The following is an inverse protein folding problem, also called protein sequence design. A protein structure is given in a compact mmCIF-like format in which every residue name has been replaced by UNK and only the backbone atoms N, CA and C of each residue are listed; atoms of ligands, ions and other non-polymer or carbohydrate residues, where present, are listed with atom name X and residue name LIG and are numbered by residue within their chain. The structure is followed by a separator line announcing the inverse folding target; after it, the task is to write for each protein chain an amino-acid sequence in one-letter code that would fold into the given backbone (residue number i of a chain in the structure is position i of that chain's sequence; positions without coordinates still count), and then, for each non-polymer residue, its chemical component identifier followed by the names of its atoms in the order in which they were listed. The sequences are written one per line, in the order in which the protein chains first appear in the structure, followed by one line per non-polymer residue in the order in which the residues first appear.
data_IF_501009687334
#
_entry.id   IF_501009687334
#
_cell.length_a   1.000
_cell.length_b   1.000
_cell.length_c   1.000
_cell.angle_alpha   90.00
_cell.angle_beta   90.00
_cell.angle_gamma   90.00
#
_symmetry.space_group_name_H-M   'P 1'
#
loop_
_entity.id
_entity.type
_entity.pdbx_description
1 polymer ?
#
# COMPACT_ATOMS: atom_id res chain seq x y z
N UNK A 1 -1.10 -1.32 12.93
CA UNK A 1 -1.16 -2.41 13.19
C UNK A 1 -1.04 -3.27 11.76
N UNK A 2 -0.53 -4.19 11.56
CA UNK A 2 -0.85 -5.02 10.31
C UNK A 2 -1.96 -5.75 10.15
N UNK A 3 -2.60 -5.15 8.47
CA UNK A 3 -3.76 -5.98 8.12
C UNK A 3 -3.57 -6.95 7.74
N UNK A 4 -2.82 -7.16 7.07
CA UNK A 4 -1.95 -8.41 6.43
C UNK A 4 -1.34 -9.99 6.82
N UNK A 5 -1.31 -11.12 6.93
CA UNK A 5 -0.48 -11.65 7.87
C UNK A 5 0.93 -11.31 7.95
N UNK A 6 2.06 -12.34 8.20
CA UNK A 6 3.80 -11.56 8.10
C UNK A 6 3.68 -11.88 6.83
N UNK A 7 3.43 -12.78 5.83
CA UNK A 7 4.10 -12.84 4.35
C UNK A 7 2.63 -12.76 3.75
N UNK A 8 3.23 -13.37 2.49
CA UNK A 8 2.03 -14.19 1.41
C UNK A 8 1.75 -15.27 1.94
N UNK A 9 2.32 -15.96 2.40
CA UNK A 9 1.86 -17.37 2.92
C UNK A 9 1.30 -17.57 4.65
N UNK A 10 1.41 -16.57 5.10
CA UNK A 10 0.86 -16.64 6.46
C UNK A 10 -0.72 -16.45 6.32
N UNK A 11 -1.63 -16.80 6.98
CA UNK A 11 -2.79 -16.31 6.51
C UNK A 11 -3.44 -15.93 7.83
N UNK A 12 -2.30 -16.00 8.79
CA UNK A 12 -2.52 -15.24 10.26
C UNK A 12 -3.63 -15.89 10.90
N UNK A 13 -3.70 -16.95 11.14
CA UNK A 13 -4.65 -17.90 12.12
C UNK A 13 -4.59 -17.77 13.80
N UNK A 14 -3.51 -16.84 14.19
CA UNK A 14 -3.44 -16.80 15.48
C UNK A 14 -3.82 -15.40 16.12
N UNK A 15 -5.24 -14.85 14.84
CA UNK A 15 -5.93 -13.86 15.53
C UNK A 15 -7.15 -13.65 15.10
N UNK A 16 -8.32 -13.25 15.03
CA UNK A 16 -9.69 -13.07 14.94
C UNK A 16 -9.87 -11.89 13.20
N UNK A 17 -10.94 -12.55 12.53
CA UNK A 17 -11.19 -11.48 11.22
C UNK A 17 -11.72 -10.35 12.21
N UNK A 18 -12.85 -10.42 12.88
CA UNK A 18 -13.14 -9.53 13.71
C UNK A 18 -12.07 -8.43 14.61
N UNK A 19 -11.29 -8.81 14.60
CA UNK A 19 -10.16 -8.10 15.63
C UNK A 19 -9.59 -7.03 14.63
N UNK A 20 -8.80 -7.59 13.27
CA UNK A 20 -8.78 -6.90 11.80
C UNK A 20 -9.84 -5.56 11.67
N UNK A 21 -10.80 -5.80 11.76
CA UNK A 21 -11.56 -5.06 10.93
C UNK A 21 -11.59 -3.97 11.97
N UNK A 22 -12.03 -4.61 13.43
CA UNK A 22 -12.25 -3.53 13.98
C UNK A 22 -11.34 -2.84 13.84
N UNK A 23 -9.93 -2.45 14.15
CA UNK A 23 -8.89 -1.85 13.72
C UNK A 23 -8.82 -0.83 12.54
N UNK A 24 -9.06 -1.93 11.72
CA UNK A 24 -9.38 -0.69 10.26
C UNK A 24 -10.26 0.25 10.32
N UNK A 25 -11.65 0.01 10.46
CA UNK A 25 -12.28 0.71 10.94
C UNK A 25 -12.46 1.69 11.63
N UNK A 26 -11.52 1.56 12.74
CA UNK A 26 -11.81 2.98 14.16
C UNK A 26 -10.63 3.25 13.73
N UNK A 27 -9.48 3.05 13.52
CA UNK A 27 -8.00 3.10 13.92
C UNK A 27 -7.23 2.64 12.40
N UNK A 28 -7.79 3.05 11.19
CA UNK A 28 -6.72 3.23 10.07
C UNK A 28 -6.59 4.68 10.08
N UNK A 29 -5.22 4.98 9.59
CA UNK A 29 -4.29 6.22 9.77
C UNK A 29 -4.22 7.00 8.56
N UNK A 30 -5.05 6.79 7.95
CA UNK A 30 -5.28 7.43 6.09
C UNK A 30 -7.00 7.91 6.30
N UNK A 31 -7.83 7.30 6.55
CA UNK A 31 -9.06 7.39 7.28
C UNK A 31 -9.23 8.58 8.53
N UNK A 32 -8.28 8.14 9.52
CA UNK A 32 -8.24 9.62 10.62
C UNK A 32 -7.71 10.95 9.96
N UNK A 33 -6.51 10.37 9.27
CA UNK A 33 -6.32 11.72 8.97
C UNK A 33 -6.71 12.73 8.16
N UNK A 34 -7.58 11.80 6.67
CA UNK A 34 -8.40 12.69 6.31
C UNK A 34 -9.46 13.41 6.62
N UNK A 35 -10.36 12.74 7.74
CA UNK A 35 -11.01 13.69 8.30
C UNK A 35 -10.62 14.65 9.40
N UNK A 36 -9.22 14.84 9.78
CA UNK A 36 -8.88 15.64 10.41
C UNK A 36 -8.58 16.94 9.23
N UNK A 37 -8.21 16.28 8.35
CA UNK A 37 -8.13 17.74 7.16
C UNK A 37 -9.36 18.14 6.63
N UNK A 38 -10.23 17.38 6.42
CA UNK A 38 -11.63 17.76 6.26
C UNK A 38 -11.84 18.25 6.80
N UNK A 39 -11.94 18.52 8.93
CA UNK A 39 -12.60 19.41 9.91
C UNK A 39 -11.68 20.55 9.80
N UNK A 40 -10.57 20.51 9.69
CA UNK A 40 -9.43 21.58 9.57
C UNK A 40 -10.00 22.64 8.16
N UNK A 41 -10.56 22.04 7.29
CA UNK A 41 -10.81 23.35 6.05
C UNK A 41 -9.77 22.99 5.13
N UNK A 42 -8.99 22.06 5.07
CA UNK A 42 -7.60 22.20 4.10
C UNK A 42 -8.15 21.39 2.83
N UNK A 43 -9.02 20.22 3.00
CA UNK A 43 -9.15 19.68 1.92
C UNK A 43 -11.09 19.01 2.09
N UNK A 44 -11.31 19.17 0.90
CA UNK A 44 -12.98 18.37 1.15
C UNK A 44 -12.62 17.10 0.50
N UNK A 45 -14.08 16.40 0.67
CA UNK A 45 -14.28 15.45 0.23
C UNK A 45 -13.52 14.70 -1.68
N UNK A 46 -13.67 15.80 -2.27
CA UNK A 46 -13.80 15.71 -3.83
C UNK A 46 -11.98 15.83 -3.95
N UNK A 47 -11.35 16.60 -3.11
CA UNK A 47 -9.95 16.51 -3.01
C UNK A 47 -9.27 15.83 -2.93
N UNK A 48 -10.10 14.84 -1.57
CA UNK A 48 -8.98 14.01 -1.36
C UNK A 48 -9.35 12.41 -2.45
N UNK A 49 -10.75 12.14 -2.87
CA UNK A 49 -11.23 11.53 -3.66
C UNK A 49 -9.85 11.52 -4.83
N UNK A 50 -9.84 12.78 -5.18
CA UNK A 50 -9.03 12.92 -6.63
C UNK A 50 -7.54 12.49 -6.19
N UNK A 51 -6.69 12.69 -5.14
CA UNK A 51 -5.75 12.22 -4.47
C UNK A 51 -5.60 10.82 -4.51
N UNK A 52 -6.65 9.87 -4.68
CA UNK A 52 -6.50 8.49 -4.52
C UNK A 52 -6.94 8.12 -6.11
N UNK A 53 -7.27 8.90 -6.39
CA UNK A 53 -7.34 8.20 -7.98
C UNK A 53 -5.80 9.15 -8.71
N UNK A 54 -5.72 10.02 -8.60
CA UNK A 54 -3.89 10.17 -8.88
C UNK A 54 -3.12 8.91 -8.32
N UNK A 55 -2.59 8.75 -7.37
CA UNK A 55 -2.35 7.76 -6.53
C UNK A 55 -2.46 6.30 -7.30
N UNK A 56 -3.71 5.78 -7.41
CA UNK A 56 -4.06 4.47 -8.33
C UNK A 56 -3.04 4.52 -9.93
N UNK A 57 -3.15 6.02 -10.42
CA UNK A 57 -3.02 5.52 -11.19
C UNK A 57 -1.36 5.49 -11.66
N UNK A 58 -0.30 6.18 -10.83
CA UNK A 58 1.23 6.16 -10.44
C UNK A 58 1.31 4.28 -10.16
N UNK A 59 0.32 4.09 -9.01
CA UNK A 59 1.01 2.75 -8.84
C UNK A 59 0.42 1.37 -9.85
N UNK A 60 -0.33 1.88 -10.32
CA UNK A 60 -1.00 0.71 -11.76
C UNK A 60 0.07 0.91 -12.88
N UNK A 61 0.97 2.22 -13.26
CA UNK A 61 1.76 2.32 -13.85
C UNK A 61 3.16 1.47 -13.64
N UNK A 62 3.26 1.86 -12.25
CA UNK A 62 4.43 1.33 -11.58
C UNK A 62 4.74 -0.32 -11.68
N UNK A 63 3.06 -0.93 -11.60
CA UNK A 63 2.93 -2.16 -11.37
C UNK A 63 2.80 -3.08 -12.62
N UNK A 64 2.67 -2.16 -13.92
CA UNK A 64 2.67 -2.71 -15.51
C UNK A 64 3.99 -2.87 -16.15
N UNK A 65 5.12 -1.45 -15.20
CA UNK A 65 6.25 -1.61 -15.32
C UNK A 65 7.05 -2.78 -15.47
N UNK A 66 7.21 -2.59 -14.16
CA UNK A 66 7.72 -3.75 -12.80
C UNK A 66 6.83 -5.09 -13.45
N UNK A 67 5.97 -5.53 -14.58
CA UNK A 67 5.73 -6.87 -14.74
C UNK A 67 6.11 -7.25 -16.11
N UNK A 68 6.26 -5.84 -17.14
CA UNK A 68 7.13 -5.93 -18.38
C UNK A 68 8.74 -5.71 -18.03
N UNK A 69 9.03 -5.17 -17.52
CA UNK A 69 10.29 -5.56 -17.44
C UNK A 69 11.09 -6.02 -17.47
N UNK A 70 11.87 -6.69 -17.98
CA UNK A 70 12.47 -8.00 -18.87
C UNK A 70 13.59 -8.19 -17.26
N UNK A 71 13.94 -9.60 -16.93
CA UNK A 71 14.85 -10.14 -15.97
C UNK A 71 16.04 -9.26 -16.13
N UNK A 72 16.85 -9.50 -15.50
CA UNK A 72 18.35 -9.27 -15.60
C UNK A 72 19.35 -10.32 -16.60
N UNK A 73 20.13 -9.92 -17.16
CA UNK A 73 20.81 -10.76 -18.53
C UNK A 73 22.10 -11.70 -17.77
N UNK A 74 21.79 -12.99 -17.81
CA UNK A 74 22.56 -14.06 -16.92
C UNK A 74 23.94 -13.60 -16.89
N UNK A 75 24.50 -12.88 -17.83
CA UNK A 75 25.66 -12.32 -17.49
C UNK A 75 26.13 -11.26 -16.42
N UNK A 76 25.21 -10.87 -15.89
CA UNK A 76 24.81 -10.09 -14.81
C UNK A 76 24.35 -11.30 -12.98
N UNK A 77 24.46 -11.84 -13.70
CA UNK A 77 24.36 -13.24 -12.12
C UNK A 77 25.86 -12.89 -11.43
N UNK A 78 27.35 -12.46 -11.33
CA UNK A 78 28.08 -12.84 -10.76
C UNK A 78 28.43 -11.21 -10.11
N UNK A 79 27.73 -10.11 -10.95
CA UNK A 79 28.42 -8.46 -10.85
C UNK A 79 28.05 -8.49 -8.89
N UNK A 80 28.71 -7.45 -8.67
CA UNK A 80 28.11 -6.74 -7.02
C UNK A 80 29.10 -7.71 -6.06
N UNK A 81 29.61 -8.73 -6.54
CA UNK A 81 30.48 -9.53 -5.04
C UNK A 81 31.18 -8.74 -4.44
N UNK A 82 32.04 -8.01 -4.98
CA UNK A 82 32.74 -7.06 -4.32
C UNK A 82 32.60 -5.35 -5.19
N UNK A 83 32.92 -3.98 -4.40
CA UNK A 83 32.43 -2.78 -4.62
C UNK A 83 33.44 -2.46 -5.29
#
# INVERSE_FOLDING_TARGET
YRYRGHSMSDPAKYRTREEVQKVRAEQDPIDQSGARLIKSGIADEAALKEIDREVRLIINEAAEFAQMDPEPDESELTTDIYA
#
